data_IF_003720236732
#
_entry.id   IF_003720236732
#
_cell.length_a   1.000
_cell.length_b   1.000
_cell.length_c   1.000
_cell.angle_alpha   90.00
_cell.angle_beta   90.00
_cell.angle_gamma   90.00
#
_symmetry.space_group_name_H-M   'P 1'
#
loop_
_entity.id
_entity.type
_entity.pdbx_description
1 polymer ?
#
# COMPACT_ATOMS: atom_id res chain seq x y z
N UNK A 1 12.55 27.84 13.82
CA UNK A 1 13.92 27.34 13.49
C UNK A 1 14.38 25.95 14.02
N UNK A 2 13.81 24.97 13.05
CA UNK A 2 14.17 23.85 13.64
C UNK A 2 15.35 23.44 14.14
N UNK A 3 16.08 22.90 15.36
CA UNK A 3 17.51 22.64 15.91
C UNK A 3 18.17 22.15 15.09
N UNK A 4 18.47 21.60 13.91
CA UNK A 4 19.20 20.36 13.50
C UNK A 4 20.06 19.42 14.43
N UNK A 5 19.85 19.03 14.83
CA UNK A 5 20.78 17.95 16.24
C UNK A 5 21.46 17.39 15.16
N UNK A 6 22.80 18.06 14.96
CA UNK A 6 24.06 17.05 14.87
C UNK A 6 24.68 15.74 15.77
N UNK A 7 24.41 14.79 15.56
CA UNK A 7 25.13 13.66 16.73
C UNK A 7 26.66 13.16 15.99
N UNK A 8 27.64 13.39 16.76
CA UNK A 8 28.52 12.66 16.13
C UNK A 8 28.93 11.22 16.97
N UNK A 9 29.36 9.97 16.27
CA UNK A 9 29.46 9.09 16.71
C UNK A 9 30.61 8.09 16.10
N UNK A 10 30.80 7.66 16.75
CA UNK A 10 32.39 6.54 16.62
C UNK A 10 32.09 5.39 15.78
N UNK A 11 32.47 4.92 14.81
CA UNK A 11 31.92 3.21 14.21
C UNK A 11 32.94 2.48 14.97
N UNK A 12 32.47 1.52 15.73
CA UNK A 12 32.89 1.05 16.84
C UNK A 12 33.67 -0.47 16.05
N UNK A 13 32.40 -1.25 15.48
CA UNK A 13 32.62 -2.85 14.71
C UNK A 13 31.85 -2.31 13.03
N UNK A 14 32.18 -2.63 12.30
CA UNK A 14 31.82 -2.57 11.13
C UNK A 14 31.90 -4.69 10.56
N UNK A 15 30.28 -4.65 10.34
CA UNK A 15 30.42 -5.76 9.22
C UNK A 15 29.69 -5.67 8.25
N UNK A 16 29.40 -6.91 6.92
CA UNK A 16 29.67 -6.23 5.81
C UNK A 16 28.10 -5.91 5.45
N UNK A 17 27.08 -5.68 6.53
CA UNK A 17 25.67 -5.42 6.56
C UNK A 17 25.17 -4.34 7.82
N UNK A 18 25.68 -4.18 8.65
CA UNK A 18 25.68 -3.27 10.00
C UNK A 18 27.06 -2.66 10.74
N UNK A 19 26.70 -2.35 11.18
CA UNK A 19 27.72 -1.29 11.60
C UNK A 19 27.28 -0.80 13.21
N UNK A 20 28.28 -0.71 14.17
CA UNK A 20 27.99 -0.22 16.10
C UNK A 20 28.31 1.17 15.97
N UNK A 21 27.57 2.10 15.92
CA UNK A 21 27.55 3.22 16.27
C UNK A 21 28.03 3.43 17.52
N UNK A 22 28.76 4.40 18.27
CA UNK A 22 29.01 4.58 19.33
C UNK A 22 28.65 6.17 19.86
N UNK A 23 27.96 6.85 20.87
CA UNK A 23 28.09 7.85 21.15
C UNK A 23 28.40 8.13 22.18
N UNK A 24 28.57 9.47 22.79
CA UNK A 24 28.99 10.40 23.81
C UNK A 24 28.69 9.54 25.37
N UNK A 25 27.68 9.06 25.35
CA UNK A 25 27.00 8.47 26.60
C UNK A 25 27.23 6.71 26.32
N UNK A 26 27.86 6.57 25.33
CA UNK A 26 28.16 4.94 25.08
C UNK A 26 26.94 4.08 25.01
N UNK A 27 26.05 3.96 24.24
CA UNK A 27 24.77 4.04 24.00
C UNK A 27 25.39 3.38 22.70
N UNK A 28 25.19 2.19 22.17
CA UNK A 28 25.36 1.57 21.26
C UNK A 28 24.14 1.43 20.21
N UNK A 29 24.61 2.04 19.12
CA UNK A 29 23.06 1.78 17.78
C UNK A 29 23.71 1.00 16.65
N UNK A 30 23.00 0.07 16.64
CA UNK A 30 22.87 -0.87 15.34
C UNK A 30 22.44 0.11 14.25
N UNK A 31 23.08 0.05 13.34
CA UNK A 31 23.02 0.92 12.19
C UNK A 31 23.67 0.29 10.55
N UNK A 32 22.66 0.46 9.49
CA UNK A 32 23.20 -0.40 8.56
C UNK A 32 24.08 -0.05 8.00
N UNK A 33 25.17 -0.63 7.31
CA UNK A 33 26.23 -0.39 6.97
C UNK A 33 26.82 0.59 5.32
N UNK A 34 25.23 0.44 4.75
CA UNK A 34 24.93 0.98 3.39
C UNK A 34 25.01 2.55 3.32
N UNK A 35 24.27 3.00 4.33
CA UNK A 35 24.47 4.57 4.26
C UNK A 35 25.59 5.46 4.82
N UNK A 36 26.84 4.22 5.48
CA UNK A 36 27.91 4.83 6.14
C UNK A 36 28.22 5.40 4.55
N UNK A 37 29.49 6.81 4.96
CA UNK A 37 30.41 7.28 4.28
C UNK A 37 31.62 6.26 3.04
N UNK A 38 32.09 6.16 1.86
CA UNK A 38 32.38 5.43 1.19
C UNK A 38 33.88 5.78 2.24
N UNK A 39 34.30 4.08 2.73
CA UNK A 39 35.76 4.54 3.15
C UNK A 39 35.82 4.67 5.41
N UNK A 40 34.61 4.44 5.28
CA UNK A 40 34.13 4.72 6.76
C UNK A 40 34.90 3.49 6.88
N UNK A 41 35.74 3.14 8.30
CA UNK A 41 36.57 2.10 8.64
C UNK A 41 36.31 1.96 10.52
N UNK A 42 36.12 1.31 11.16
CA UNK A 42 36.17 0.59 12.70
C UNK A 42 37.39 1.98 13.15
N UNK A 43 36.84 2.43 14.11
CA UNK A 43 37.54 3.96 14.65
C UNK A 43 37.19 4.92 13.89
N UNK A 44 36.51 5.09 12.80
CA UNK A 44 35.82 6.47 12.03
C UNK A 44 34.62 7.41 13.01
N UNK A 45 34.94 8.50 12.80
CA UNK A 45 34.44 9.40 13.05
C UNK A 45 33.13 10.11 12.26
N UNK A 46 32.05 9.82 12.91
CA UNK A 46 30.82 9.88 11.70
C UNK A 46 29.85 10.93 12.01
N UNK A 47 29.57 11.90 11.36
CA UNK A 47 28.27 12.38 11.71
C UNK A 47 27.26 12.54 11.26
N UNK A 48 25.82 12.18 11.90
CA UNK A 48 24.79 12.25 11.67
C UNK A 48 23.65 13.26 12.19
N UNK A 49 23.35 14.15 10.90
CA UNK A 49 22.00 15.18 11.07
C UNK A 49 20.63 14.84 10.94
N UNK A 50 19.83 14.62 11.96
CA UNK A 50 18.39 14.24 12.03
C UNK A 50 17.76 15.18 11.71
N UNK A 51 17.02 15.17 10.86
CA UNK A 51 15.86 16.22 10.63
C UNK A 51 14.61 15.76 9.98
N UNK A 52 13.47 15.92 10.74
CA UNK A 52 11.86 15.80 10.49
C UNK A 52 11.72 16.91 9.30
N UNK A 53 11.29 15.77 8.07
CA UNK A 53 10.97 16.63 6.45
C UNK A 53 9.28 16.52 6.89
N UNK A 54 9.00 17.71 6.99
CA UNK A 54 7.05 17.88 7.18
C UNK A 54 6.52 18.14 5.66
N UNK A 55 7.40 17.96 4.69
CA UNK A 55 7.44 18.19 3.09
C UNK A 55 6.75 17.03 2.51
N UNK A 56 7.87 16.11 2.46
CA UNK A 56 7.60 14.34 2.78
C UNK A 56 6.04 13.92 3.38
N UNK A 57 6.45 14.05 4.87
CA UNK A 57 5.18 13.70 5.50
C UNK A 57 4.13 14.12 4.74
N UNK A 58 3.62 15.19 4.38
CA UNK A 58 2.64 16.00 3.61
C UNK A 58 2.33 15.18 2.32
N UNK A 59 3.47 15.28 1.59
CA UNK A 59 3.18 14.37 0.38
C UNK A 59 2.56 12.70 0.35
N UNK A 60 2.94 12.09 1.34
CA UNK A 60 2.99 10.65 1.57
C UNK A 60 1.37 10.45 1.92
N UNK A 61 1.11 11.54 2.82
CA UNK A 61 -0.58 11.44 3.55
C UNK A 61 -1.61 12.34 2.05
N UNK A 62 -0.92 12.95 1.50
CA UNK A 62 -1.52 13.00 0.10
C UNK A 62 -1.67 11.95 -0.81
N UNK A 63 -0.26 11.35 -1.03
CA UNK A 63 -0.78 10.20 -2.04
C UNK A 63 -1.51 9.07 -1.23
N UNK A 64 -1.39 9.26 -0.21
CA UNK A 64 -2.33 7.87 0.66
C UNK A 64 -3.50 8.10 0.70
N UNK A 65 -4.16 9.32 0.80
CA UNK A 65 -5.42 9.35 0.51
C UNK A 65 -6.15 9.62 -0.71
N UNK A 66 -5.54 10.30 -1.92
CA UNK A 66 -5.77 9.80 -3.07
C UNK A 66 -5.84 8.23 -3.30
N UNK A 67 -5.30 7.24 -3.26
CA UNK A 67 -5.23 6.00 -3.34
C UNK A 67 -6.15 5.12 -2.19
N UNK A 68 -6.95 5.91 -1.26
CA UNK A 68 -8.17 4.94 -0.72
C UNK A 68 -9.11 5.65 -1.77
N UNK A 69 -9.14 7.16 -1.85
CA UNK A 69 -10.26 7.76 -2.73
C UNK A 69 -10.24 6.63 -4.19
N UNK A 70 -9.47 6.53 -4.77
CA UNK A 70 -9.04 5.69 -5.96
C UNK A 70 -9.75 4.09 -5.93
N UNK A 71 -9.32 3.70 -5.07
CA UNK A 71 -10.01 2.10 -4.63
C UNK A 71 -11.28 2.29 -4.42
N UNK A 72 -11.89 3.21 -3.00
CA UNK A 72 -13.71 3.17 -2.92
C UNK A 72 -13.78 4.09 -4.13
N UNK A 73 -13.55 4.84 -5.08
CA UNK A 73 -14.49 4.67 -6.18
C UNK A 73 -14.15 3.27 -7.34
N UNK A 74 -13.07 2.60 -7.37
CA UNK A 74 -13.58 2.03 -8.47
C UNK A 74 -14.39 0.59 -7.47
N UNK A 75 -14.32 0.25 -6.55
CA UNK A 75 -14.87 -1.04 -6.13
C UNK A 75 -16.11 -0.95 -5.45
N UNK A 76 -16.36 0.51 -4.67
CA UNK A 76 -16.90 1.15 -3.37
C UNK A 76 -18.65 1.71 -3.82
N UNK A 77 -18.17 2.18 -5.15
CA UNK A 77 -19.54 3.11 -5.37
C UNK A 77 -20.46 2.43 -5.92
N UNK A 78 -20.01 1.51 -6.91
CA UNK A 78 -21.13 0.67 -7.79
C UNK A 78 -21.09 -1.02 -7.68
N UNK A 79 -22.65 -1.30 -6.73
CA UNK A 79 -22.79 -2.57 -7.01
C UNK A 79 -23.30 -3.16 -8.07
N UNK A 80 -23.10 -4.42 -8.14
CA UNK A 80 -23.85 -5.07 -9.22
C UNK A 80 -25.56 -5.21 -9.16
N UNK A 81 -26.25 -4.63 -10.22
CA UNK A 81 -27.59 -4.95 -10.23
C UNK A 81 -28.27 -6.34 -10.59
N UNK A 82 -29.49 -6.97 -9.93
CA UNK A 82 -30.16 -7.68 -10.09
C UNK A 82 -30.35 -8.19 -11.60
N UNK A 83 -30.40 -9.26 -11.98
CA UNK A 83 -30.35 -9.98 -13.25
C UNK A 83 -32.11 -9.63 -13.42
N UNK A 84 -32.60 -9.09 -14.55
CA UNK A 84 -34.03 -8.79 -14.58
C UNK A 84 -34.72 -10.21 -15.89
N UNK A 85 -35.04 -11.04 -15.06
CA UNK A 85 -35.71 -12.31 -16.50
C UNK A 85 -37.12 -11.65 -17.02
N UNK A 86 -37.45 -11.72 -18.65
CA UNK A 86 -38.39 -11.19 -18.69
C UNK A 86 -38.82 -12.79 -19.88
N UNK A 87 -40.02 -12.66 -20.26
CA UNK A 87 -40.66 -14.02 -21.05
C UNK A 87 -40.73 -13.18 -22.32
N UNK A 88 -40.36 -14.26 -23.55
CA UNK A 88 -40.17 -13.38 -24.81
C UNK A 88 -41.35 -14.22 -25.39
N UNK A 89 -41.13 -15.44 -25.27
CA UNK A 89 -42.25 -16.16 -25.82
C UNK A 89 -43.19 -17.33 -25.23
N UNK A 90 -44.33 -17.67 -25.21
CA UNK A 90 -44.95 -18.62 -24.60
C UNK A 90 -45.28 -20.01 -25.68
N UNK A 91 -45.53 -20.81 -25.94
CA UNK A 91 -45.53 -22.21 -26.50
C UNK A 91 -46.35 -22.87 -25.81
N UNK A 92 -47.24 -24.01 -26.57
CA UNK A 92 -47.91 -24.69 -25.73
C UNK A 92 -47.32 -25.83 -24.73
N UNK A 93 -46.08 -26.14 -25.07
CA UNK A 93 -44.75 -26.42 -24.59
C UNK A 93 -43.60 -26.64 -24.15
N UNK A 94 -43.13 -25.12 -24.61
CA UNK A 94 -42.40 -24.20 -24.40
C UNK A 94 -42.28 -23.06 -23.97
N UNK A 95 -41.34 -22.83 -22.69
CA UNK A 95 -40.93 -21.28 -22.80
C UNK A 95 -40.01 -20.41 -23.29
N UNK A 96 -39.56 -19.76 -23.99
CA UNK A 96 -38.74 -18.87 -23.98
C UNK A 96 -38.12 -17.72 -23.59
N UNK A 97 -37.32 -17.26 -22.43
CA UNK A 97 -36.76 -16.45 -21.40
C UNK A 97 -35.76 -15.20 -21.78
N UNK A 98 -35.83 -14.30 -21.81
CA UNK A 98 -34.70 -13.54 -22.27
C UNK A 98 -34.29 -12.56 -21.03
N UNK A 99 -32.72 -11.68 -20.43
CA UNK A 99 -32.56 -11.15 -20.02
C UNK A 99 -31.72 -10.13 -20.89
N UNK A 100 -31.58 -8.71 -20.33
CA UNK A 100 -30.62 -7.33 -20.62
C UNK A 100 -29.04 -7.99 -20.17
N UNK A 101 -28.11 -7.65 -20.82
CA UNK A 101 -26.81 -7.36 -20.49
C UNK A 101 -26.91 -7.38 -18.60
N UNK A 102 -25.98 -8.49 -18.19
CA UNK A 102 -26.09 -8.74 -16.66
C UNK A 102 -24.84 -6.84 -15.86
N UNK A 103 -25.68 -6.39 -15.42
CA UNK A 103 -24.65 -5.53 -14.96
C UNK A 103 -24.20 -5.66 -13.76
N UNK A 104 -22.46 -6.00 -13.73
CA UNK A 104 -21.78 -6.50 -12.57
C UNK A 104 -21.21 -5.34 -11.89
N UNK A 105 -21.00 -4.45 -12.31
CA UNK A 105 -20.06 -3.35 -11.52
C UNK A 105 -18.73 -3.91 -11.91
N UNK A 106 -18.07 -3.71 -10.48
CA UNK A 106 -16.46 -4.19 -10.35
C UNK A 106 -16.36 -5.55 -10.13
N UNK A 107 -17.60 -6.71 -9.93
CA UNK A 107 -17.51 -8.08 -9.44
C UNK A 107 -17.60 -8.59 -10.80
N UNK A 108 -16.63 -10.06 -10.60
CA UNK A 108 -16.94 -11.05 -11.13
C UNK A 108 -18.13 -12.30 -11.66
N UNK A 109 -18.59 -12.24 -12.34
CA UNK A 109 -19.66 -13.75 -12.64
C UNK A 109 -19.24 -14.80 -12.10
N UNK A 110 -19.63 -15.97 -11.02
CA UNK A 110 -19.45 -16.44 -10.60
C UNK A 110 -20.28 -17.72 -11.52
N UNK A 111 -21.54 -18.15 -11.52
CA UNK A 111 -22.27 -18.59 -12.01
C UNK A 111 -23.96 -17.96 -12.13
N UNK A 112 -24.67 -18.50 -13.52
CA UNK A 112 -25.94 -18.07 -13.57
C UNK A 112 -27.00 -19.28 -13.83
N UNK A 113 -27.82 -19.37 -12.41
CA UNK A 113 -28.64 -20.21 -12.14
C UNK A 113 -30.02 -19.66 -12.41
N UNK A 114 -30.65 -20.96 -13.01
CA UNK A 114 -32.38 -20.77 -13.30
C UNK A 114 -33.16 -21.40 -12.36
N UNK A 115 -33.98 -20.88 -11.22
CA UNK A 115 -34.76 -22.06 -10.78
C UNK A 115 -36.32 -21.96 -10.85
N UNK A 116 -36.68 -23.24 -10.83
CA UNK A 116 -37.97 -23.36 -10.97
C UNK A 116 -38.56 -24.42 -10.10
N UNK A 117 -39.74 -24.13 -9.33
CA UNK A 117 -40.21 -24.45 -7.96
C UNK A 117 -39.50 -24.69 -6.84
N UNK A 118 -38.22 -24.16 -7.15
CA UNK A 118 -37.44 -23.97 -5.37
C UNK A 118 -35.93 -25.13 -5.71
#
# INVERSE_FOLDING_TARGET
MAQSDSFTFTVGKLDAGMAILLGERAHPIEFPSIPLPPGATAGSIVNISVTQNLAEEKRWDEEFWALQDAILNEFGVKTPKPPQLNVRNVTQTSVTMEWPPIELASAKLRSLDIYRNG
#
